data_IF_228243810659
#
_entry.id   IF_228243810659
#
_cell.length_a   1.000
_cell.length_b   1.000
_cell.length_c   1.000
_cell.angle_alpha   90.00
_cell.angle_beta   90.00
_cell.angle_gamma   90.00
#
_symmetry.space_group_name_H-M   'P 1'
#
loop_
_entity.id
_entity.type
_entity.pdbx_description
1 polymer ?
#
# COMPACT_ATOMS: atom_id res chain seq x y z
N UNK A 1 8.25 -9.55 16.04
CA UNK A 1 8.06 -8.41 15.95
C UNK A 1 10.23 -8.21 16.43
N UNK A 2 10.69 -8.94 16.81
CA UNK A 2 12.02 -8.27 17.67
C UNK A 2 13.26 -9.32 16.35
N UNK A 3 13.16 -9.90 15.17
CA UNK A 3 14.00 -9.87 14.06
C UNK A 3 14.96 -8.71 13.42
N UNK A 4 14.74 -7.75 13.42
CA UNK A 4 14.86 -6.76 12.89
C UNK A 4 16.35 -5.59 14.24
N UNK A 5 16.17 -6.15 15.29
CA UNK A 5 16.59 -5.40 16.62
C UNK A 5 18.43 -5.32 16.36
N UNK A 6 19.07 -6.32 15.39
CA UNK A 6 20.50 -6.29 15.43
C UNK A 6 20.61 -5.31 13.98
N UNK A 7 19.83 -4.91 13.25
CA UNK A 7 19.42 -3.22 12.54
C UNK A 7 19.06 -2.45 13.14
N UNK A 8 19.37 -2.00 14.43
CA UNK A 8 19.07 -1.19 15.15
C UNK A 8 17.17 -0.58 14.92
N UNK A 9 16.64 -1.15 14.55
CA UNK A 9 15.04 -1.17 15.09
C UNK A 9 14.11 -2.15 15.30
N UNK A 10 12.48 -2.37 15.72
CA UNK A 10 11.95 -2.94 15.93
C UNK A 10 10.43 -2.34 15.31
N UNK A 11 9.40 -3.54 15.10
CA UNK A 11 8.37 -3.06 14.82
C UNK A 11 7.56 -3.25 16.17
N UNK A 12 6.92 -2.32 16.50
CA UNK A 12 5.71 -2.32 17.81
C UNK A 12 4.53 -2.90 17.57
N UNK A 13 3.79 -2.90 16.55
CA UNK A 13 2.51 -3.33 16.36
C UNK A 13 2.43 -3.62 14.92
N UNK A 14 1.54 -4.27 13.95
CA UNK A 14 1.33 -4.34 12.59
C UNK A 14 -0.32 -4.03 12.27
N UNK A 15 -0.44 -2.92 11.41
CA UNK A 15 -1.71 -2.54 10.72
C UNK A 15 -1.93 -2.81 9.60
N UNK A 16 -3.37 -3.13 9.50
CA UNK A 16 -4.07 -3.58 8.16
C UNK A 16 -3.98 -2.68 7.06
N UNK A 17 -3.19 -3.22 5.60
CA UNK A 17 -3.50 -2.28 4.25
C UNK A 17 -4.34 -3.12 3.37
N UNK A 18 -4.96 -3.93 4.01
CA UNK A 18 -5.68 -4.85 2.78
C UNK A 18 -4.87 -5.50 1.73
N UNK A 19 -5.91 -6.16 0.41
CA UNK A 19 -5.32 -6.44 -0.60
C UNK A 19 -4.13 -5.19 -1.48
N UNK A 20 -3.59 -5.34 -2.67
CA UNK A 20 -3.35 -4.49 -3.41
C UNK A 20 -3.55 -5.34 -4.73
N UNK A 21 -3.81 -4.32 -5.69
CA UNK A 21 -4.85 -4.74 -6.97
C UNK A 21 -4.36 -4.20 -7.77
N UNK A 22 -3.96 -4.12 -9.49
CA UNK A 22 -4.55 -3.21 -10.41
C UNK A 22 -4.71 -2.01 -10.35
N UNK A 23 -4.73 -0.89 -11.03
CA UNK A 23 -5.36 -0.11 -10.96
C UNK A 23 -4.73 0.61 -12.76
N UNK A 24 -5.43 0.93 -13.27
CA UNK A 24 -5.07 1.35 -14.79
C UNK A 24 -6.06 2.36 -15.23
N UNK A 25 -6.05 2.47 -16.84
CA UNK A 25 -6.99 3.14 -17.64
C UNK A 25 -8.15 1.68 -18.10
N UNK A 26 -7.81 0.49 -18.38
CA UNK A 26 -7.68 -0.66 -19.04
C UNK A 26 -7.92 -1.61 -18.23
N UNK A 27 -8.52 -2.83 -17.79
CA UNK A 27 -8.74 -3.78 -17.36
C UNK A 27 -7.46 -4.80 -16.86
N UNK A 28 -6.88 -5.50 -16.23
CA UNK A 28 -6.12 -6.10 -16.18
C UNK A 28 -6.25 -7.33 -15.28
N UNK A 29 -6.50 -8.80 -16.16
CA UNK A 29 -7.25 -9.29 -15.28
C UNK A 29 -6.36 -10.70 -15.84
N UNK A 30 -5.45 -10.78 -16.65
CA UNK A 30 -4.52 -11.83 -16.77
C UNK A 30 -3.20 -11.41 -17.41
N UNK A 31 -1.52 -11.75 -16.89
CA UNK A 31 -0.39 -11.93 -17.09
C UNK A 31 -0.46 -10.98 -18.54
N UNK A 32 -0.91 -11.69 -19.26
CA UNK A 32 -0.93 -11.05 -21.15
C UNK A 32 -1.24 -9.55 -20.66
N UNK A 33 -2.35 -9.47 -20.22
CA UNK A 33 -3.24 -7.86 -20.15
C UNK A 33 -1.79 -6.68 -19.40
N UNK A 34 -0.63 -7.40 -18.71
CA UNK A 34 0.03 -6.55 -18.20
C UNK A 34 1.28 -5.80 -19.75
N UNK A 35 1.30 -6.96 -20.88
CA UNK A 35 2.49 -6.56 -21.75
C UNK A 35 2.35 -5.20 -22.45
N UNK A 36 3.53 -4.42 -22.25
CA UNK A 36 3.88 -3.32 -23.09
C UNK A 36 3.41 -2.35 -21.67
N UNK A 37 2.86 -2.25 -20.62
CA UNK A 37 2.07 -1.39 -19.54
C UNK A 37 3.56 -1.10 -18.84
N UNK A 38 3.54 0.67 -18.63
CA UNK A 38 4.45 0.66 -17.43
C UNK A 38 3.34 0.86 -16.50
N UNK A 39 3.69 -0.23 -15.42
CA UNK A 39 3.14 0.22 -14.12
C UNK A 39 3.81 0.43 -13.18
N UNK A 40 3.69 1.57 -12.91
CA UNK A 40 4.51 2.00 -11.40
C UNK A 40 4.23 1.37 -10.18
N UNK A 41 5.47 0.72 -9.50
CA UNK A 41 5.08 0.22 -8.14
C UNK A 41 6.12 0.50 -6.86
N UNK A 42 6.14 0.39 -5.93
CA UNK A 42 7.22 1.04 -4.61
C UNK A 42 8.11 0.99 -5.55
N UNK A 43 10.01 1.89 -4.85
CA UNK A 43 11.07 1.28 -5.15
C UNK A 43 11.62 0.37 -4.19
N UNK A 44 11.03 -0.92 -4.04
CA UNK A 44 11.85 -1.91 -3.77
C UNK A 44 11.84 -3.24 -4.99
N UNK A 45 13.01 -3.76 -4.65
CA UNK A 45 13.88 -4.71 -5.42
C UNK A 45 12.59 -5.79 -5.64
N UNK A 46 12.01 -6.28 -4.16
CA UNK A 46 10.94 -7.04 -4.39
C UNK A 46 9.49 -6.95 -5.49
N UNK A 47 9.01 -5.58 -5.49
CA UNK A 47 8.02 -5.09 -6.00
C UNK A 47 8.21 -4.80 -7.32
N UNK A 48 9.41 -4.69 -7.52
CA UNK A 48 9.78 -4.42 -9.17
C UNK A 48 10.28 -5.54 -9.83
N UNK A 49 10.51 -6.99 -8.94
CA UNK A 49 10.88 -8.08 -9.48
C UNK A 49 9.18 -8.65 -9.57
N UNK A 50 8.49 -8.80 -9.06
CA UNK A 50 6.85 -9.33 -8.74
C UNK A 50 6.21 -8.81 -10.29
N UNK A 51 6.33 -7.41 -10.55
CA UNK A 51 5.81 -7.29 -11.95
C UNK A 51 6.64 -7.21 -13.09
N UNK A 52 7.73 -7.47 -13.18
CA UNK A 52 8.45 -8.28 -14.22
C UNK A 52 7.60 -9.85 -14.21
N UNK A 53 8.24 -10.50 -13.26
CA UNK A 53 7.56 -11.91 -13.36
C UNK A 53 5.74 -12.41 -13.62
N UNK A 54 5.50 -11.09 -13.56
CA UNK A 54 4.09 -10.66 -14.10
C UNK A 54 4.00 -10.36 -15.80
N UNK A 55 4.90 -10.14 -16.28
CA UNK A 55 5.07 -9.55 -17.79
C UNK A 55 4.94 -8.12 -17.81
N UNK A 56 4.45 -7.33 -16.74
CA UNK A 56 4.64 -5.92 -16.91
C UNK A 56 5.56 -5.28 -16.95
N UNK A 57 6.22 -3.90 -17.31
CA UNK A 57 7.33 -3.31 -17.08
C UNK A 57 7.33 -2.26 -15.93
N UNK A 58 7.55 -2.54 -14.68
CA UNK A 58 8.17 -1.91 -13.41
C UNK A 58 8.52 -0.48 -13.84
N UNK A 59 8.12 0.68 -12.97
CA UNK A 59 8.41 2.23 -12.98
C UNK A 59 8.31 2.47 -11.53
N UNK A 60 9.42 2.24 -10.73
CA UNK A 60 9.93 2.85 -9.28
C UNK A 60 9.66 4.11 -9.18
N UNK A 61 8.41 4.48 -8.72
CA UNK A 61 8.32 5.91 -8.38
C UNK A 61 7.93 6.03 -6.97
N UNK A 62 8.38 7.09 -6.17
CA UNK A 62 8.02 7.58 -5.03
C UNK A 62 6.17 7.65 -4.81
N UNK A 63 5.10 7.63 -3.86
CA UNK A 63 3.83 7.65 -3.78
C UNK A 63 3.36 8.60 -3.99
N UNK A 64 4.07 9.84 -3.38
CA UNK A 64 3.58 11.19 -3.94
C UNK A 64 3.32 11.21 -5.12
N UNK A 65 4.16 11.10 -5.83
CA UNK A 65 4.49 11.50 -7.34
C UNK A 65 2.97 10.86 -8.34
N UNK A 66 3.06 9.91 -8.45
CA UNK A 66 2.24 8.77 -8.72
C UNK A 66 1.02 9.35 -9.50
N UNK A 67 0.25 10.59 -9.15
CA UNK A 67 -1.00 10.89 -9.36
C UNK A 67 -0.16 11.86 -10.84
N UNK A 68 0.76 12.61 -10.42
CA UNK A 68 1.60 13.75 -11.65
C UNK A 68 1.83 12.60 -12.69
N UNK A 69 2.47 11.19 -12.36
CA UNK A 69 3.17 10.21 -12.95
C UNK A 69 2.31 9.73 -14.28
N UNK A 70 1.29 9.44 -13.69
CA UNK A 70 -0.11 8.99 -14.26
C UNK A 70 -0.72 9.98 -15.31
N UNK A 71 -0.53 11.46 -14.80
CA UNK A 71 -1.02 12.53 -15.38
C UNK A 71 -0.33 12.62 -16.91
N UNK A 72 0.77 12.77 -16.69
CA UNK A 72 1.75 12.80 -17.84
C UNK A 72 2.14 11.75 -18.91
N UNK A 73 1.26 10.56 -18.46
CA UNK A 73 1.38 9.59 -19.22
C UNK A 73 3.09 8.87 -18.64
N UNK A 74 3.79 8.92 -17.88
CA UNK A 74 4.99 8.49 -17.44
C UNK A 74 4.72 6.82 -17.38
N UNK A 75 3.50 6.86 -16.66
CA UNK A 75 3.35 4.79 -16.07
C UNK A 75 1.79 5.13 -17.16
N UNK A 76 1.45 4.01 -17.11
CA UNK A 76 0.09 3.57 -17.50
C UNK A 76 -0.79 3.05 -16.47
N UNK A 77 -0.66 2.68 -15.32
CA UNK A 77 -1.73 2.39 -14.24
C UNK A 77 -0.32 2.40 -12.89
N UNK A 78 -1.20 1.65 -11.78
CA UNK A 78 -0.10 1.22 -10.58
C UNK A 78 -0.44 0.08 -10.03
N UNK A 79 -0.54 -0.28 -8.54
CA UNK A 79 -1.04 -1.04 -7.81
C UNK A 79 -1.30 -0.76 -6.57
N UNK A 80 -2.33 -0.61 -5.68
CA UNK A 80 -2.61 -0.44 -4.23
C UNK A 80 -4.18 -1.18 -4.21
N UNK A 81 -4.38 -0.73 -2.57
CA UNK A 81 -6.01 -0.80 -1.73
C UNK A 81 -6.42 0.16 -2.46
N UNK A 82 -7.95 -0.29 -2.30
CA UNK A 82 -8.74 1.11 -2.93
C UNK A 82 -8.93 2.09 -1.76
N UNK A 83 -8.81 2.19 -0.65
CA UNK A 83 -8.38 3.40 0.14
C UNK A 83 -7.32 4.52 -0.16
N UNK A 84 -6.29 3.71 -1.00
CA UNK A 84 -4.95 4.62 -1.22
C UNK A 84 -5.17 5.15 -2.92
N UNK A 85 -6.00 4.07 -3.73
CA UNK A 85 -6.88 4.62 -5.11
C UNK A 85 -7.69 5.67 -5.03
N UNK A 86 -8.48 5.79 -4.18
CA UNK A 86 -9.36 7.28 -4.12
C UNK A 86 -9.02 8.26 -3.63
N UNK A 87 -8.03 8.18 -2.00
CA UNK A 87 -7.58 9.44 -1.30
C UNK A 87 -6.48 10.10 -2.14
N UNK A 88 -5.49 9.24 -2.73
CA UNK A 88 -4.94 9.75 -3.77
C UNK A 88 -5.19 10.85 -5.28
N UNK A 89 -6.57 10.18 -5.32
CA UNK A 89 -7.27 10.67 -6.76
C UNK A 89 -6.81 9.80 -7.52
N UNK A 90 -5.96 8.62 -7.64
CA UNK A 90 -5.26 8.10 -8.93
C UNK A 90 -6.58 7.53 -9.57
N UNK A 91 -7.66 7.20 -9.44
CA UNK A 91 -9.12 6.76 -9.51
C UNK A 91 -9.94 8.13 -10.82
N UNK A 92 -9.29 9.40 -10.89
CA UNK A 92 -9.00 10.67 -11.52
C UNK A 92 -8.68 10.26 -12.82
N UNK A 93 -7.46 9.20 -13.32
CA UNK A 93 -7.08 9.10 -14.17
C UNK A 93 -6.58 7.71 -14.37
N UNK A 94 -6.76 6.81 -13.64
CA UNK A 94 -7.02 5.23 -13.66
C UNK A 94 -8.28 4.82 -12.84
N UNK A 95 -9.74 4.78 -14.03
CA UNK A 95 -10.63 4.69 -13.59
C UNK A 95 -10.90 2.89 -13.19
N UNK A 96 -10.27 2.50 -13.78
CA UNK A 96 -10.58 0.94 -13.83
C UNK A 96 -9.76 0.52 -12.85
N UNK A 97 -10.17 -0.49 -11.71
CA UNK A 97 -9.50 -1.07 -10.78
C UNK A 97 -10.00 -2.75 -10.67
N UNK A 98 -8.49 -3.44 -11.44
CA UNK A 98 -8.64 -5.31 -11.13
C UNK A 98 -8.52 -5.19 -10.37
N UNK A 99 -9.49 -6.45 -9.33
CA UNK A 99 -8.96 -7.19 -8.17
C UNK A 99 -8.77 -8.11 -8.09
N UNK A 100 -7.24 -8.30 -8.52
CA UNK A 100 -6.91 -9.26 -8.42
C UNK A 100 -5.63 -9.76 -7.12
N UNK A 101 -5.63 -8.71 -5.93
CA UNK A 101 -5.42 -9.23 -4.70
C UNK A 101 -3.97 -9.84 -4.64
N UNK A 102 -2.85 -9.26 -5.79
CA UNK A 102 -1.79 -10.05 -5.59
C UNK A 102 -0.76 -9.81 -4.76
N UNK A 103 -1.18 -9.09 -3.71
CA UNK A 103 -0.42 -8.72 -2.42
C UNK A 103 -0.84 -8.21 -1.23
N UNK A 104 -0.66 -9.04 -0.33
CA UNK A 104 -1.04 -8.29 1.05
C UNK A 104 0.16 -8.03 2.11
N UNK A 105 0.44 -6.75 2.16
CA UNK A 105 1.46 -6.79 3.06
C UNK A 105 1.11 -5.60 4.36
N UNK A 106 1.17 -5.96 5.57
CA UNK A 106 1.12 -5.16 6.29
C UNK A 106 1.83 -3.95 6.72
N UNK A 107 1.41 -3.29 6.94
CA UNK A 107 2.42 -1.24 7.83
C UNK A 107 2.49 -1.87 9.09
N UNK A 108 3.78 -2.02 9.21
CA UNK A 108 4.76 -1.38 10.54
C UNK A 108 5.18 -0.22 10.98
N UNK A 109 4.25 -0.25 12.68
CA UNK A 109 5.22 0.72 13.16
C UNK A 109 6.44 0.53 14.01
N UNK A 110 7.41 0.88 13.33
CA UNK A 110 8.29 0.72 14.06
C UNK A 110 8.93 2.17 14.86
N UNK A 111 10.14 1.23 16.07
CA UNK A 111 10.71 1.88 16.58
C UNK A 111 12.20 1.77 16.62
N UNK A 112 13.06 3.02 16.64
CA UNK A 112 14.21 2.73 16.74
C UNK A 112 15.24 2.11 18.28
N UNK A 113 16.01 1.24 18.02
CA UNK A 113 16.26 1.00 19.55
C UNK A 113 17.36 1.75 20.33
N UNK A 114 17.46 2.75 19.34
CA UNK A 114 18.53 3.74 20.24
C UNK A 114 17.40 4.77 21.16
N UNK A 115 16.36 4.75 20.15
CA UNK A 115 15.01 5.69 21.29
C UNK A 115 14.48 5.19 22.48
N UNK A 116 14.11 3.62 22.02
CA UNK A 116 13.43 2.35 22.48
C UNK A 116 14.59 2.71 24.05
N UNK A 117 15.71 2.21 24.50
CA UNK A 117 16.65 2.05 25.47
C UNK A 117 16.82 3.23 26.07
N UNK A 118 15.98 4.62 25.65
CA UNK A 118 16.58 5.77 26.34
C UNK A 118 14.65 5.74 27.59
N UNK A 119 14.12 5.06 26.92
CA UNK A 119 12.72 5.12 28.12
C UNK A 119 13.15 4.15 29.24
N UNK A 120 12.21 4.69 30.08
CA UNK A 120 11.99 3.49 31.74
C UNK A 120 11.58 2.69 31.36
N UNK A 121 11.52 1.48 32.06
CA UNK A 121 10.43 0.43 31.85
C UNK A 121 9.16 0.84 31.72
N UNK A 122 8.61 1.49 32.19
CA UNK A 122 7.61 1.88 32.55
C UNK A 122 6.88 2.62 30.99
N UNK A 123 8.07 3.63 30.78
CA UNK A 123 7.27 4.05 29.65
C UNK A 123 7.39 3.13 28.20
N UNK A 124 8.60 2.13 28.50
CA UNK A 124 8.04 0.81 27.45
C UNK A 124 6.89 0.09 27.43
N UNK A 125 6.68 0.25 28.41
CA UNK A 125 4.97 -1.03 28.72
C UNK A 125 4.18 0.23 28.10
N UNK A 126 3.98 1.72 28.58
CA UNK A 126 2.77 2.26 27.82
C UNK A 126 2.65 2.39 26.52
N UNK A 127 3.99 2.64 25.95
CA UNK A 127 3.76 2.46 24.65
C UNK A 127 3.47 1.56 23.73
N UNK A 128 4.02 0.44 24.25
CA UNK A 128 3.55 -1.62 24.03
C UNK A 128 2.14 -1.48 24.05
N UNK A 129 1.67 -0.81 25.39
CA UNK A 129 0.52 -1.63 25.45
C UNK A 129 -0.45 -0.03 24.62
N UNK A 130 -0.42 1.19 24.08
CA UNK A 130 -0.65 1.73 23.39
C UNK A 130 -0.61 1.27 21.97
N UNK A 131 0.37 0.70 21.54
CA UNK A 131 0.40 0.33 20.38
C UNK A 131 -0.36 -0.83 19.88
N UNK A 132 -0.72 -1.80 21.03
CA UNK A 132 -1.53 -2.69 20.82
C UNK A 132 -2.71 -2.51 20.68
N UNK A 133 -3.24 -1.40 21.46
CA UNK A 133 -4.73 -0.70 21.38
C UNK A 133 -5.23 0.06 20.41
N UNK A 134 -3.65 0.39 19.43
CA UNK A 134 -4.27 1.70 18.44
C UNK A 134 -4.02 0.25 17.41
N UNK A 135 -3.54 -1.34 16.91
CA UNK A 135 -3.32 -2.15 16.06
C UNK A 135 -4.97 -2.50 16.23
N UNK A 136 -5.86 -3.25 17.21
CA UNK A 136 -7.11 -3.28 17.44
C UNK A 136 -7.90 -1.79 16.93
N UNK A 137 -7.58 -0.84 16.93
CA UNK A 137 -8.23 0.33 16.71
C UNK A 137 -8.44 0.31 15.61
N UNK A 138 -6.97 1.11 14.65
CA UNK A 138 -6.89 0.68 13.27
C UNK A 138 -7.44 -0.14 12.64
N UNK A 139 -7.42 -1.88 12.99
CA UNK A 139 -8.31 -2.68 12.22
C UNK A 139 -9.40 -2.53 11.78
N UNK A 140 -10.49 -2.09 12.98
CA UNK A 140 -11.71 -1.73 12.89
C UNK A 140 -11.93 -0.37 11.89
N UNK A 141 -11.43 0.56 12.21
CA UNK A 141 -11.35 2.04 11.23
C UNK A 141 -10.79 1.33 9.58
N UNK A 142 -10.00 0.41 9.39
CA UNK A 142 -9.85 -0.16 8.10
C UNK A 142 -10.85 -0.48 7.36
N UNK A 143 -11.81 -1.19 7.87
CA UNK A 143 -13.46 -2.20 7.33
C UNK A 143 -13.92 -0.85 7.18
N UNK A 144 -14.26 0.30 8.22
CA UNK A 144 -14.90 1.20 7.43
C UNK A 144 -14.36 2.32 6.17
N UNK A 145 -13.12 2.64 5.98
CA UNK A 145 -12.44 3.33 4.95
C UNK A 145 -12.42 2.63 4.20
N UNK A 146 -12.11 0.82 3.93
CA UNK A 146 -12.61 0.45 3.02
C UNK A 146 -13.28 0.14 2.48
N UNK A 147 -14.45 0.01 2.78
CA UNK A 147 -16.47 0.22 2.41
C UNK A 147 -17.05 1.73 2.07
N UNK A 148 -16.13 2.25 2.73
CA UNK A 148 -16.45 3.75 2.43
C UNK A 148 -16.19 4.46 1.08
N UNK A 149 -14.55 3.93 0.91
CA UNK A 149 -13.88 4.40 -0.39
C UNK A 149 -14.14 3.36 -1.98
N UNK A 150 -15.20 2.45 -1.46
CA UNK A 150 -15.54 1.34 -2.31
C UNK A 150 -16.50 2.38 -2.94
N UNK A 151 -17.74 2.57 -1.84
CA UNK A 151 -18.74 3.49 -2.28
C UNK A 151 -18.39 4.84 -3.05
N UNK A 152 -17.50 5.67 -2.47
CA UNK A 152 -17.07 6.87 -3.38
C UNK A 152 -16.19 6.39 -4.48
N UNK A 153 -15.50 5.14 -4.61
CA UNK A 153 -15.23 4.84 -6.04
C UNK A 153 -16.33 4.69 -7.59
N UNK A 154 -17.38 3.98 -6.66
CA UNK A 154 -18.70 3.56 -7.77
C UNK A 154 -18.84 5.29 -7.83
N UNK A 155 -19.55 6.51 -6.58
CA UNK A 155 -19.65 7.28 -6.81
C UNK A 155 -19.18 8.16 -8.18
N UNK A 156 -17.29 8.16 -8.29
CA UNK A 156 -16.56 8.68 -9.28
C UNK A 156 -16.58 8.23 -10.35
N UNK A 157 -17.22 6.93 -10.37
CA UNK A 157 -17.19 6.41 -12.11
C UNK A 157 -16.42 5.13 -11.74
N UNK A 158 -15.48 5.04 -11.04
CA UNK A 158 -14.64 3.91 -11.03
C UNK A 158 -15.58 2.30 -11.14
N UNK A 159 -14.49 1.60 -12.00
CA UNK A 159 -15.14 0.18 -12.39
C UNK A 159 -14.06 -0.48 -11.79
N UNK A 160 -14.84 -1.35 -10.35
CA UNK A 160 -14.13 -2.65 -9.24
C UNK A 160 -14.75 -3.82 -10.51
#
# INVERSE_FOLDING_TARGET
MDSTKDKGFFALSAYVAGTRSFYAKKPITKPEDLKGLKIRVQPSPTTIKMIELMGGSPTPISFGEVYTAMQQGVVDGAENNVPSWVQTRHIEIAKVFSEDEHASIPDFLVISIKTWNKLTPEQQQILETAAKKSEAYQQKLWEKIDADTRAQAKAMGGKL
#
